data_IF_954523759267
#
_entry.id   IF_954523759267
#
_cell.length_a   1.000
_cell.length_b   1.000
_cell.length_c   1.000
_cell.angle_alpha   90.00
_cell.angle_beta   90.00
_cell.angle_gamma   90.00
#
_symmetry.space_group_name_H-M   'P 1'
#
loop_
_entity.id
_entity.type
_entity.pdbx_description
1 polymer ?
#
# COMPACT_ATOMS: atom_id res chain seq x y z
N UNK A 1 -24.78 -1.40 -0.20
CA UNK A 1 -23.97 0.08 -0.65
C UNK A 1 -23.27 -0.74 -1.38
N UNK A 2 -23.43 -0.47 -3.14
CA UNK A 2 -22.48 -1.34 -3.97
C UNK A 2 -21.28 -0.52 -3.64
N UNK A 3 -20.05 -1.33 -3.03
CA UNK A 3 -18.90 -1.12 -3.18
C UNK A 3 -18.32 -1.36 -4.31
N UNK A 4 -17.68 -0.39 -5.03
CA UNK A 4 -17.87 -0.17 -6.55
C UNK A 4 -15.93 -1.23 -6.58
N UNK A 5 -16.46 -2.62 -7.00
CA UNK A 5 -14.78 -3.26 -7.24
C UNK A 5 -13.65 -2.30 -7.93
N UNK A 6 -12.73 -2.40 -6.82
CA UNK A 6 -11.51 -1.43 -6.71
C UNK A 6 -10.61 -2.50 -8.06
N UNK A 7 -10.20 -1.90 -8.82
CA UNK A 7 -9.08 -2.09 -9.87
C UNK A 7 -7.90 -1.85 -9.61
N UNK A 8 -7.11 -3.09 -9.96
CA UNK A 8 -5.24 -2.88 -10.03
C UNK A 8 -5.07 -1.95 -11.62
N UNK A 9 -3.77 -2.15 -11.75
CA UNK A 9 -3.40 -0.78 -12.93
C UNK A 9 -3.68 -1.63 -14.23
N UNK A 10 -4.17 -2.86 -14.07
CA UNK A 10 -4.82 -3.45 -15.19
C UNK A 10 -6.07 -3.94 -15.03
N UNK A 11 -7.02 -3.54 -14.60
CA UNK A 11 -8.20 -3.39 -14.35
C UNK A 11 -8.53 -4.51 -13.99
N UNK A 12 -7.93 -5.78 -13.01
CA UNK A 12 -8.14 -6.86 -12.45
C UNK A 12 -8.81 -6.43 -11.23
N UNK A 13 -10.17 -7.09 -11.06
CA UNK A 13 -10.24 -6.63 -9.62
C UNK A 13 -9.64 -7.33 -8.17
N UNK A 14 -9.30 -6.22 -7.33
CA UNK A 14 -8.34 -6.79 -5.69
C UNK A 14 -9.70 -6.43 -5.11
N UNK A 15 -9.59 -7.83 -3.93
CA UNK A 15 -10.08 -8.04 -3.06
C UNK A 15 -9.52 -8.09 -1.68
N UNK A 16 -10.19 -8.01 -0.30
CA UNK A 16 -9.33 -7.97 0.63
C UNK A 16 -8.55 -9.45 0.56
N UNK A 17 -6.95 -9.76 1.01
CA UNK A 17 -7.11 -10.79 1.09
C UNK A 17 -5.65 -11.27 0.16
N UNK A 18 -6.01 -11.01 -1.09
CA UNK A 18 -4.93 -10.83 -2.39
C UNK A 18 -3.66 -10.32 -2.31
N UNK A 19 -2.93 -10.10 -3.40
CA UNK A 19 -1.50 -10.17 -2.98
C UNK A 19 -1.39 -9.35 -4.37
N UNK A 20 -0.92 -7.80 -4.22
CA UNK A 20 -0.65 -6.79 -5.03
C UNK A 20 0.82 -6.75 -4.78
N UNK A 21 1.71 -6.05 -6.14
CA UNK A 21 3.13 -5.48 -6.21
C UNK A 21 2.78 -4.14 -6.27
N UNK A 22 3.46 -3.32 -5.79
CA UNK A 22 3.04 -1.99 -5.56
C UNK A 22 4.21 -1.59 -6.95
N UNK A 23 3.48 -0.87 -7.70
CA UNK A 23 4.21 -0.22 -8.94
C UNK A 23 5.05 0.78 -8.41
N UNK A 24 4.31 1.57 -8.14
CA UNK A 24 4.94 2.80 -8.04
C UNK A 24 3.84 3.68 -6.80
N UNK A 25 4.77 4.56 -6.06
CA UNK A 25 3.57 4.92 -5.48
C UNK A 25 3.77 6.68 -5.30
N UNK A 26 2.95 7.39 -4.73
CA UNK A 26 2.81 9.39 -5.06
C UNK A 26 3.84 9.65 -4.18
N UNK A 27 4.71 10.47 -5.14
CA UNK A 27 6.21 11.19 -4.12
C UNK A 27 5.39 11.89 -3.35
N UNK A 28 4.07 12.88 -3.05
CA UNK A 28 3.74 13.46 -2.15
C UNK A 28 3.52 12.84 -1.16
N UNK A 29 3.16 11.88 -1.16
CA UNK A 29 2.70 10.42 -0.17
C UNK A 29 3.92 10.44 0.58
N UNK A 30 4.99 9.84 -0.36
CA UNK A 30 6.10 9.28 0.66
C UNK A 30 7.23 10.98 1.51
N UNK A 31 6.93 12.09 0.71
CA UNK A 31 7.31 13.44 1.39
C UNK A 31 6.60 13.34 2.40
N UNK A 32 5.38 13.08 2.75
CA UNK A 32 4.57 13.26 3.73
C UNK A 32 5.06 12.25 5.06
N UNK A 33 5.48 11.53 4.70
CA UNK A 33 6.73 10.34 6.06
C UNK A 33 7.83 11.25 6.34
N UNK A 34 8.54 10.92 7.53
CA UNK A 34 9.56 11.36 8.33
C UNK A 34 10.67 11.00 7.04
N UNK A 35 11.93 11.60 7.19
CA UNK A 35 13.29 11.32 6.16
C UNK A 35 14.05 10.21 6.03
N UNK A 36 13.99 9.49 7.46
CA UNK A 36 14.36 8.68 7.71
C UNK A 36 13.05 6.96 7.36
N UNK A 37 11.77 7.06 7.35
CA UNK A 37 10.98 6.24 7.12
C UNK A 37 11.07 6.54 5.53
N UNK A 38 11.06 7.51 4.97
CA UNK A 38 10.91 7.78 3.35
C UNK A 38 11.55 6.75 2.46
N UNK A 39 13.09 6.33 2.84
CA UNK A 39 13.93 4.96 2.05
C UNK A 39 12.66 3.93 2.33
N UNK A 40 12.27 3.64 3.54
CA UNK A 40 11.46 2.50 4.11
C UNK A 40 10.12 2.03 2.76
N UNK A 41 9.54 3.85 3.22
CA UNK A 41 8.22 3.62 1.69
C UNK A 41 8.86 3.63 0.40
N UNK A 42 9.75 4.13 0.13
CA UNK A 42 10.30 3.84 -1.03
C UNK A 42 10.83 2.71 -2.04
N UNK A 43 11.50 1.61 -0.56
CA UNK A 43 11.79 0.54 -0.73
C UNK A 43 10.43 -0.44 -1.17
N UNK A 44 9.38 0.14 -1.02
CA UNK A 44 8.37 -0.98 -1.02
C UNK A 44 7.73 -0.99 -2.70
N UNK A 45 8.05 -0.21 -3.61
CA UNK A 45 7.95 0.00 -5.04
C UNK A 45 8.36 -1.34 -5.06
N UNK A 46 7.82 -2.42 -5.71
CA UNK A 46 8.37 -3.54 -6.67
C UNK A 46 8.16 -4.81 -5.74
N UNK A 47 7.52 -4.48 -4.42
CA UNK A 47 7.41 -5.46 -3.55
C UNK A 47 5.91 -5.86 -3.37
N UNK A 48 5.91 -7.09 -2.94
CA UNK A 48 4.37 -7.51 -2.74
C UNK A 48 3.74 -7.65 -1.34
N UNK A 49 2.72 -7.27 -1.41
CA UNK A 49 1.97 -6.58 -0.57
C UNK A 49 0.94 -7.55 -0.02
N UNK A 50 -0.02 -8.01 0.87
CA UNK A 50 -1.73 -8.42 0.91
C UNK A 50 -2.60 -7.02 1.42
N UNK A 51 -3.71 -6.72 0.25
CA UNK A 51 -4.39 -6.26 1.03
C UNK A 51 -5.01 -6.63 2.21
N UNK A 52 -5.11 -6.02 3.42
CA UNK A 52 -5.72 -6.27 4.82
C UNK A 52 -6.79 -5.96 5.15
N UNK A 53 -7.45 -4.95 4.07
CA UNK A 53 -8.43 -3.89 4.64
C UNK A 53 -8.52 -3.04 3.30
N UNK A 54 -10.09 -2.46 3.41
CA UNK A 54 -10.24 -1.49 2.54
C UNK A 54 -10.90 -0.28 3.44
N UNK A 55 -10.97 1.18 3.07
CA UNK A 55 -10.66 2.31 3.56
C UNK A 55 -12.37 2.99 3.51
N UNK A 56 -12.88 3.88 4.36
CA UNK A 56 -14.17 4.18 4.09
C UNK A 56 -14.72 4.29 2.78
N UNK A 57 -13.26 4.75 1.69
CA UNK A 57 -14.16 5.32 0.51
C UNK A 57 -13.40 4.06 -0.72
N UNK A 58 -13.35 2.97 0.32
CA UNK A 58 -13.29 1.35 -0.70
C UNK A 58 -11.98 1.16 -0.78
N UNK A 59 -10.94 2.31 -0.83
CA UNK A 59 -9.50 1.93 -1.16
C UNK A 59 -8.91 0.77 -0.54
N UNK A 60 -7.76 0.10 -1.69
CA UNK A 60 -7.22 -0.69 -0.72
C UNK A 60 -6.15 -0.51 0.16
N UNK A 61 -5.98 -1.30 1.27
CA UNK A 61 -4.82 -0.77 2.31
C UNK A 61 -3.81 -1.94 2.26
N UNK A 62 -2.91 -1.61 2.28
CA UNK A 62 -1.82 -2.61 2.95
C UNK A 62 -0.96 -2.25 4.36
N UNK A 63 -0.51 -2.96 4.94
CA UNK A 63 0.32 -3.35 6.04
C UNK A 63 2.09 -3.18 5.22
N UNK A 64 3.23 -2.55 6.40
CA UNK A 64 3.97 -2.51 6.18
C UNK A 64 4.65 -1.96 7.91
N UNK A 65 5.14 -3.45 7.76
CA UNK A 65 6.10 -3.18 9.34
C UNK A 65 7.48 -3.24 9.25
N UNK A 66 7.85 -2.20 9.97
CA UNK A 66 9.71 -2.18 10.12
C UNK A 66 9.92 -2.18 11.86
N UNK A 67 11.36 -2.26 12.46
CA UNK A 67 11.73 -1.90 13.12
C UNK A 67 12.32 -0.24 13.59
N UNK A 68 12.20 0.40 14.43
CA UNK A 68 12.80 1.50 14.28
C UNK A 68 14.48 1.02 14.87
N UNK A 69 15.12 2.43 14.95
CA UNK A 69 16.54 2.23 15.31
C UNK A 69 16.41 1.70 16.92
N UNK A 70 15.06 1.62 17.67
CA UNK A 70 15.53 1.51 18.79
C UNK A 70 14.70 -0.06 19.04
N UNK A 71 14.22 -0.50 17.94
CA UNK A 71 13.53 -1.95 18.21
C UNK A 71 12.18 -1.73 18.13
N UNK A 72 11.84 -0.83 18.09
CA UNK A 72 10.30 -0.89 18.59
C UNK A 72 9.71 -1.01 17.42
N UNK A 73 8.56 -1.73 17.57
CA UNK A 73 7.72 -2.26 15.69
C UNK A 73 7.19 -0.85 15.73
N UNK A 74 7.00 -0.59 14.48
CA UNK A 74 6.63 0.19 13.41
C UNK A 74 5.53 -0.49 12.91
N UNK A 75 3.88 0.05 12.91
CA UNK A 75 3.03 -0.41 11.67
C UNK A 75 2.53 0.74 11.09
N UNK A 76 2.42 0.84 10.06
CA UNK A 76 1.91 2.11 9.10
C UNK A 76 1.30 1.29 7.96
N UNK A 77 -0.34 1.70 8.02
CA UNK A 77 -1.17 1.26 7.01
C UNK A 77 -1.02 2.46 5.60
N UNK A 78 -0.94 1.84 4.57
CA UNK A 78 -0.55 2.12 3.57
C UNK A 78 -1.86 2.42 2.33
N UNK A 79 -3.23 3.16 1.94
CA UNK A 79 -3.73 3.16 0.68
C UNK A 79 -3.10 3.00 -0.17
N UNK A 80 -3.23 1.98 -1.32
CA UNK A 80 -3.07 2.15 -2.67
C UNK A 80 -4.21 2.68 -3.71
N UNK A 81 -3.75 3.86 -4.79
CA UNK A 81 -4.64 4.17 -5.70
C UNK A 81 -4.18 2.66 -6.85
N UNK A 82 -5.24 2.25 -7.27
CA UNK A 82 -5.45 1.58 -8.77
C UNK A 82 -4.41 1.19 -9.78
N UNK A 83 -3.30 2.93 -10.01
CA UNK A 83 -2.18 2.78 -10.49
C UNK A 83 -1.16 2.54 -9.97
N UNK A 84 -1.36 2.82 -8.67
CA UNK A 84 0.37 2.11 -7.55
C UNK A 84 0.11 0.94 -7.39
N UNK A 85 -0.42 -0.31 -7.46
CA UNK A 85 -0.44 -1.46 -7.30
C UNK A 85 -0.88 -2.43 -8.83
N UNK A 86 -0.68 -3.70 -8.80
CA UNK A 86 -0.38 -4.74 -10.00
C UNK A 86 -1.62 -5.97 -9.05
N UNK A 87 -2.11 -6.45 -9.43
CA UNK A 87 -2.28 -7.97 -8.84
C UNK A 87 -1.61 -9.08 -9.55
N UNK A 88 -1.38 -9.96 -8.71
CA UNK A 88 -0.53 -11.34 -9.01
C UNK A 88 -1.36 -12.50 -8.94
#
# INVERSE_FOLDING_TARGET
MISSPIYDCKNQAVVIGDIVRIVTLNPQFIKSFPEDERILIESMIGQFFKIIALDEDGYPCVVREWHDERGQLQTHVIGLDSEEMEKV
#
